data_IF_100222960338
#
_entry.id   IF_100222960338
#
_cell.length_a   1.000
_cell.length_b   1.000
_cell.length_c   1.000
_cell.angle_alpha   90.00
_cell.angle_beta   90.00
_cell.angle_gamma   90.00
#
_symmetry.space_group_name_H-M   'P 1'
#
loop_
_entity.id
_entity.type
_entity.pdbx_description
1 polymer ?
#
# COMPACT_ATOMS: atom_id res chain seq x y z
N UNK A 1 82.06 -4.68 24.66
CA UNK A 1 80.33 -4.65 25.16
C UNK A 1 79.89 -5.01 23.52
N UNK A 2 79.32 -6.63 23.44
CA UNK A 2 78.81 -6.97 22.28
C UNK A 2 77.16 -6.79 22.01
N UNK A 3 76.19 -5.82 21.39
CA UNK A 3 75.08 -5.94 21.45
C UNK A 3 74.53 -6.92 20.22
N UNK A 4 73.50 -7.85 20.85
CA UNK A 4 73.16 -8.82 19.97
C UNK A 4 71.95 -8.40 19.35
N UNK A 5 71.18 -8.23 18.41
CA UNK A 5 70.16 -7.65 17.91
C UNK A 5 69.29 -8.78 17.48
N UNK A 6 68.13 -9.28 18.26
CA UNK A 6 67.34 -10.73 17.95
C UNK A 6 66.78 -10.48 16.37
N UNK A 7 66.52 -10.56 15.58
CA UNK A 7 65.64 -10.26 14.29
C UNK A 7 64.63 -11.09 14.82
N UNK A 8 63.34 -10.84 14.51
CA UNK A 8 62.01 -11.61 15.13
C UNK A 8 62.31 -11.87 13.44
N UNK A 9 62.32 -13.05 12.74
CA UNK A 9 62.12 -13.50 11.43
C UNK A 9 60.04 -13.81 11.39
N UNK A 10 59.30 -12.26 11.09
CA UNK A 10 58.33 -12.69 10.92
C UNK A 10 58.02 -13.36 9.29
N UNK A 11 57.16 -14.44 9.22
CA UNK A 11 56.90 -15.28 8.97
C UNK A 11 56.17 -15.07 7.84
N UNK A 12 56.35 -14.19 6.76
CA UNK A 12 55.86 -13.50 5.37
C UNK A 12 54.98 -15.12 4.76
N UNK A 13 53.95 -15.52 5.43
CA UNK A 13 53.21 -16.45 4.67
C UNK A 13 52.84 -16.01 3.25
N UNK A 14 53.39 -16.83 2.17
CA UNK A 14 52.82 -16.50 0.67
C UNK A 14 51.92 -16.81 0.90
N UNK A 15 50.61 -16.63 0.16
CA UNK A 15 49.60 -17.19 -0.15
C UNK A 15 49.55 -18.16 -1.59
N UNK A 16 48.96 -19.08 -1.73
CA UNK A 16 48.99 -20.21 -2.31
C UNK A 16 47.23 -20.04 -3.80
N UNK A 17 48.09 -20.28 -4.60
CA UNK A 17 46.73 -20.06 -5.72
C UNK A 17 45.65 -20.59 -5.41
N UNK A 18 45.54 -21.78 -4.93
CA UNK A 18 45.28 -22.94 -4.47
C UNK A 18 43.64 -22.09 -3.45
N UNK A 19 44.92 -21.40 -2.14
CA UNK A 19 43.92 -21.15 -1.30
C UNK A 19 42.53 -20.44 -1.64
N UNK A 20 43.07 -19.28 -2.69
CA UNK A 20 42.30 -18.62 -2.79
C UNK A 20 41.47 -19.13 -3.99
N UNK A 21 41.74 -20.03 -4.93
CA UNK A 21 40.67 -20.47 -6.06
C UNK A 21 39.58 -21.24 -5.08
N UNK A 22 40.03 -22.04 -3.86
CA UNK A 22 39.09 -22.69 -3.11
C UNK A 22 38.07 -21.74 -2.31
N UNK A 23 38.22 -20.32 -2.03
CA UNK A 23 37.61 -19.84 -1.01
C UNK A 23 36.72 -19.11 -2.50
N UNK A 24 37.26 -18.46 -3.37
CA UNK A 24 36.33 -17.72 -4.20
C UNK A 24 35.14 -19.08 -5.09
N UNK A 25 35.46 -20.48 -4.76
CA UNK A 25 35.09 -21.36 -5.21
C UNK A 25 33.78 -21.36 -4.33
N UNK A 26 33.66 -21.22 -2.89
CA UNK A 26 33.28 -21.79 -1.77
C UNK A 26 31.82 -20.54 -1.82
N UNK A 27 32.77 -19.21 -2.29
CA UNK A 27 31.89 -18.06 -2.06
C UNK A 27 31.08 -18.11 -3.34
N UNK A 28 31.18 -18.35 -4.33
CA UNK A 28 30.47 -18.85 -5.60
C UNK A 28 29.31 -19.46 -5.44
N UNK A 29 29.39 -20.99 -4.55
CA UNK A 29 28.62 -21.55 -4.63
C UNK A 29 27.58 -21.41 -3.41
N UNK A 30 28.15 -20.48 -2.09
CA UNK A 30 27.19 -19.92 -1.42
C UNK A 30 26.00 -18.90 -2.09
N UNK A 31 26.85 -17.91 -2.70
CA UNK A 31 26.45 -16.82 -3.40
C UNK A 31 24.86 -17.15 -4.51
N UNK A 32 25.80 -19.05 -5.12
CA UNK A 32 24.10 -19.11 -6.36
C UNK A 32 23.51 -19.65 -5.29
N UNK A 33 23.33 -19.93 -4.65
CA UNK A 33 22.36 -20.85 -3.60
C UNK A 33 21.37 -19.19 -2.76
N UNK A 34 22.23 -18.42 -2.56
CA UNK A 34 20.94 -17.12 -1.84
C UNK A 34 20.56 -16.20 -2.94
N UNK A 35 21.16 -15.94 -4.04
CA UNK A 35 20.85 -15.16 -5.12
C UNK A 35 19.48 -15.28 -4.88
N UNK A 36 18.73 -17.03 -5.87
CA UNK A 36 17.98 -16.80 -6.46
C UNK A 36 16.26 -16.47 -4.92
N UNK A 37 17.10 -16.93 -3.68
CA UNK A 37 15.96 -16.84 -2.74
C UNK A 37 15.86 -15.25 -1.78
N UNK A 38 16.83 -14.36 -1.89
CA UNK A 38 16.86 -12.78 -1.64
C UNK A 38 15.63 -12.52 -2.65
N UNK A 39 14.86 -12.04 -3.78
CA UNK A 39 14.54 -11.85 -4.42
C UNK A 39 12.54 -12.04 -3.96
N UNK A 40 12.82 -13.25 -3.78
CA UNK A 40 11.57 -13.61 -3.00
C UNK A 40 11.32 -13.14 -1.75
N UNK A 41 12.27 -13.34 -0.88
CA UNK A 41 12.59 -12.74 0.65
C UNK A 41 11.68 -11.27 0.41
N UNK A 42 12.88 -10.69 -0.32
CA UNK A 42 11.98 -9.13 -0.73
C UNK A 42 10.60 -8.80 -1.00
N UNK A 43 10.19 -9.26 -1.96
CA UNK A 43 8.73 -9.85 -2.00
C UNK A 43 7.74 -9.55 -1.07
N UNK A 44 7.90 -10.36 -0.52
CA UNK A 44 7.36 -11.00 0.50
C UNK A 44 7.27 -10.32 2.12
N UNK A 45 8.69 -9.37 1.98
CA UNK A 45 8.78 -8.10 3.11
C UNK A 45 8.09 -7.21 2.75
N UNK A 46 8.08 -6.89 1.34
CA UNK A 46 7.08 -5.45 0.86
C UNK A 46 5.61 -5.77 1.29
N UNK A 47 4.93 -7.14 0.92
CA UNK A 47 3.50 -7.36 0.87
C UNK A 47 3.54 -7.18 2.12
N UNK A 48 3.95 -8.19 3.27
CA UNK A 48 3.87 -7.81 5.12
C UNK A 48 4.06 -6.08 5.25
N UNK A 49 4.42 -5.22 4.67
CA UNK A 49 4.80 -4.27 4.85
C UNK A 49 3.81 -3.42 4.66
N UNK A 50 3.24 -3.59 3.34
CA UNK A 50 1.94 -3.06 2.99
C UNK A 50 0.39 -3.60 3.78
N UNK A 51 0.24 -4.79 4.44
CA UNK A 51 -0.40 -5.03 5.39
C UNK A 51 -0.09 -4.50 6.74
N UNK A 52 0.93 -3.96 7.09
CA UNK A 52 1.22 -3.76 8.16
C UNK A 52 0.73 -1.87 7.97
N UNK A 53 0.58 -1.09 6.78
CA UNK A 53 0.69 0.16 6.47
C UNK A 53 -1.16 0.17 6.77
N UNK A 54 -1.49 -1.23 6.14
CA UNK A 54 -3.34 -1.00 5.68
C UNK A 54 -3.72 -1.10 7.43
N UNK A 55 -3.29 -2.29 7.86
CA UNK A 55 -3.73 -1.78 9.56
C UNK A 55 -3.60 -0.71 10.13
N UNK A 56 -2.40 0.04 10.05
CA UNK A 56 -2.31 1.50 10.88
C UNK A 56 -3.69 2.84 10.15
N UNK A 57 -3.71 2.56 9.08
CA UNK A 57 -4.52 3.31 8.07
C UNK A 57 -5.97 2.95 8.62
N UNK A 58 -6.53 1.62 8.71
CA UNK A 58 -7.57 1.39 8.85
C UNK A 58 -8.11 1.55 10.70
N UNK A 59 -6.74 0.98 11.00
CA UNK A 59 -7.11 1.55 12.99
C UNK A 59 -7.23 3.19 13.19
N UNK A 60 -6.84 3.85 12.15
CA UNK A 60 -6.74 5.18 12.03
C UNK A 60 -8.17 6.01 12.05
N UNK A 61 -8.81 4.95 10.67
CA UNK A 61 -10.03 5.60 10.07
C UNK A 61 -11.12 4.84 10.60
N UNK A 62 -10.96 3.85 11.29
CA UNK A 62 -12.20 3.36 12.68
C UNK A 62 -12.05 4.41 13.73
N UNK A 63 -11.03 4.99 14.13
CA UNK A 63 -10.67 5.83 15.68
C UNK A 63 -11.03 7.18 14.88
N UNK A 64 -11.01 7.54 13.57
CA UNK A 64 -12.17 8.81 13.18
C UNK A 64 -13.24 8.42 13.02
N UNK A 65 -13.88 7.24 12.92
CA UNK A 65 -15.22 6.99 12.68
C UNK A 65 -15.95 7.06 14.07
N UNK A 66 -15.07 6.86 15.37
CA UNK A 66 -15.44 6.78 16.70
C UNK A 66 -15.71 8.50 16.89
N UNK A 67 -15.20 9.44 16.72
CA UNK A 67 -14.97 10.71 16.61
C UNK A 67 -16.45 11.38 15.77
N UNK A 68 -16.67 11.06 14.77
CA UNK A 68 -16.77 11.35 13.45
C UNK A 68 -18.33 11.23 13.30
N UNK A 69 -19.04 10.47 14.48
CA UNK A 69 -20.51 10.42 13.96
C UNK A 69 -20.85 9.03 13.24
N UNK A 70 -19.50 7.97 13.52
CA UNK A 70 -19.65 6.61 13.05
C UNK A 70 -19.44 6.75 11.24
N UNK A 71 -19.01 7.76 10.88
CA UNK A 71 -18.59 7.70 9.30
C UNK A 71 -17.19 8.16 8.91
N UNK A 72 -16.58 6.78 8.64
CA UNK A 72 -15.23 6.96 8.11
C UNK A 72 -14.81 8.21 7.12
N UNK A 73 -13.74 8.54 6.96
CA UNK A 73 -13.40 10.31 6.55
C UNK A 73 -14.22 10.89 5.15
N UNK A 74 -14.19 11.82 4.44
CA UNK A 74 -14.50 12.26 3.04
C UNK A 74 -13.40 11.62 1.81
N UNK A 75 -13.78 10.84 0.73
CA UNK A 75 -13.36 10.59 0.02
C UNK A 75 -12.52 11.29 -0.86
N UNK A 76 -13.30 12.93 -0.93
CA UNK A 76 -13.05 13.95 -1.53
C UNK A 76 -13.72 15.01 -0.68
N UNK A 77 -13.26 16.02 -0.63
CA UNK A 77 -14.21 17.61 -0.44
C UNK A 77 -13.61 18.96 -0.42
N UNK A 78 -13.89 19.75 -1.02
CA UNK A 78 -13.32 21.17 -0.78
C UNK A 78 -13.51 22.46 0.50
N UNK A 79 -12.67 22.51 1.02
CA UNK A 79 -12.83 23.19 2.13
C UNK A 79 -12.01 24.96 1.86
N UNK A 80 -12.60 25.99 2.16
CA UNK A 80 -12.58 27.47 2.08
C UNK A 80 -11.29 27.34 2.29
N UNK A 81 -10.37 28.09 1.67
CA UNK A 81 -8.76 28.44 2.26
C UNK A 81 -8.00 27.32 2.43
N UNK A 82 -8.55 26.01 2.32
CA UNK A 82 -7.42 24.97 2.06
C UNK A 82 -7.36 24.27 1.19
N UNK A 83 -8.31 24.04 -0.09
CA UNK A 83 -8.32 23.55 -0.99
C UNK A 83 -9.10 21.93 -1.37
N UNK A 84 -8.69 21.55 -2.31
CA UNK A 84 -8.93 20.08 -2.69
C UNK A 84 -8.20 18.97 -1.43
N UNK A 85 -9.54 18.31 -0.51
CA UNK A 85 -8.71 17.69 0.88
C UNK A 85 -9.45 16.18 0.49
N UNK A 86 -9.10 14.99 0.86
CA UNK A 86 -9.03 13.58 0.86
C UNK A 86 -8.87 12.83 2.16
N UNK A 87 -9.51 11.94 2.45
CA UNK A 87 -9.54 10.87 3.38
C UNK A 87 -8.03 10.91 4.12
N UNK A 88 -7.00 10.57 3.07
CA UNK A 88 -5.65 11.10 3.82
C UNK A 88 -5.46 11.94 4.74
N UNK A 89 -5.97 13.30 4.64
CA UNK A 89 -5.95 14.46 5.45
C UNK A 89 -6.31 14.69 6.81
N UNK A 90 -7.40 13.91 6.72
CA UNK A 90 -8.20 13.51 8.01
C UNK A 90 -7.53 12.44 9.12
N UNK A 91 -6.61 11.57 8.41
CA UNK A 91 -5.81 10.74 9.32
C UNK A 91 -4.51 10.90 10.01
N UNK A 92 -3.98 12.23 9.58
CA UNK A 92 -2.95 12.71 9.55
C UNK A 92 -3.06 12.77 11.70
N UNK A 93 -3.40 13.71 12.08
CA UNK A 93 -3.85 13.40 13.36
C UNK A 93 -3.86 12.24 14.32
N UNK A 94 -4.34 11.01 13.79
CA UNK A 94 -5.07 9.36 14.13
C UNK A 94 -3.61 8.90 14.23
N UNK A 95 -2.74 8.95 13.30
CA UNK A 95 -1.05 8.11 12.80
C UNK A 95 -0.29 8.53 13.40
N UNK A 96 -0.31 9.64 14.02
CA UNK A 96 0.56 10.23 14.95
C UNK A 96 2.07 11.47 14.26
N UNK A 97 1.35 11.45 12.93
CA UNK A 97 2.53 12.36 11.85
C UNK A 97 2.18 14.07 12.26
N UNK A 98 3.42 14.35 12.57
CA UNK A 98 3.93 15.75 13.17
C UNK A 98 3.19 16.99 11.91
N UNK A 99 2.71 16.58 10.96
CA UNK A 99 2.02 17.12 9.60
C UNK A 99 0.50 17.28 10.71
N UNK A 100 -0.05 18.91 10.27
CA UNK A 100 -1.27 19.30 10.70
C UNK A 100 -2.24 19.40 9.74
N UNK A 101 -1.95 19.32 8.38
CA UNK A 101 -2.44 19.13 6.99
C UNK A 101 -1.35 18.55 6.40
N UNK A 102 -2.10 17.60 5.50
CA UNK A 102 -1.69 16.68 4.21
C UNK A 102 -2.06 17.57 3.17
N UNK A 103 -1.41 17.82 2.19
CA UNK A 103 -1.70 18.43 1.07
C UNK A 103 -2.64 17.77 0.11
N UNK A 104 -3.33 18.09 -0.86
CA UNK A 104 -4.06 17.31 -1.50
C UNK A 104 -3.58 16.38 -2.42
N UNK A 105 -1.52 16.35 -2.16
CA UNK A 105 -0.82 15.24 -2.71
C UNK A 105 0.01 14.87 -2.00
N UNK A 106 -0.22 14.42 -1.19
CA UNK A 106 0.56 13.88 0.13
C UNK A 106 -0.40 12.41 0.27
N UNK A 107 0.59 11.28 0.62
CA UNK A 107 0.54 10.54 0.47
C UNK A 107 0.77 10.18 2.97
N UNK A 108 -0.11 9.36 3.05
CA UNK A 108 0.18 9.15 4.53
C UNK A 108 1.26 7.60 4.72
N UNK A 109 1.03 6.95 3.70
CA UNK A 109 2.31 5.61 3.50
C UNK A 109 2.50 5.74 2.14
N UNK A 110 3.56 5.37 1.70
CA UNK A 110 3.73 4.76 0.25
C UNK A 110 3.84 3.09 0.50
N UNK A 111 3.06 2.74 -0.61
CA UNK A 111 3.38 1.34 -0.59
C UNK A 111 4.34 0.99 -0.98
N UNK A 112 5.26 -0.37 -0.29
CA UNK A 112 6.49 -1.21 -0.62
C UNK A 112 6.22 -1.93 -2.37
N UNK A 113 4.91 -2.19 -2.54
CA UNK A 113 4.26 -2.81 -3.53
C UNK A 113 4.51 -1.70 -4.86
N UNK A 114 4.74 -0.58 -4.64
CA UNK A 114 4.40 0.72 -5.51
C UNK A 114 5.09 0.79 -6.84
N UNK A 115 4.84 0.23 -8.18
CA UNK A 115 5.80 -0.03 -9.32
C UNK A 115 6.21 1.24 -10.19
N UNK A 116 5.75 2.11 -9.72
CA UNK A 116 5.81 3.49 -10.22
C UNK A 116 6.76 4.37 -9.25
N UNK A 117 7.87 4.97 -9.62
CA UNK A 117 8.68 5.83 -8.20
C UNK A 117 7.80 6.85 -8.09
N UNK A 118 8.04 7.45 -6.26
CA UNK A 118 7.44 8.32 -5.88
C UNK A 118 8.18 9.90 -6.36
N UNK A 119 7.55 10.44 -6.78
CA UNK A 119 8.77 11.82 -7.58
C UNK A 119 8.30 12.74 -6.75
N UNK A 120 9.37 13.50 -6.11
CA UNK A 120 8.88 14.99 -5.79
C UNK A 120 8.75 16.18 -6.57
N UNK A 121 7.71 16.83 -6.87
CA UNK A 121 7.30 17.57 -7.85
C UNK A 121 7.61 18.85 -8.35
N UNK A 122 9.38 18.46 -8.83
CA UNK A 122 9.83 19.52 -9.62
C UNK A 122 9.75 19.50 -10.53
N UNK A 123 8.50 18.98 -11.36
CA UNK A 123 8.49 19.05 -12.93
C UNK A 123 6.93 19.02 -13.63
N UNK A 124 6.10 19.84 -12.55
CA UNK A 124 5.01 20.61 -12.99
C UNK A 124 4.22 19.61 -13.29
N UNK A 125 3.97 17.76 -13.16
CA UNK A 125 2.95 17.11 -13.18
C UNK A 125 3.49 16.19 -12.40
N UNK A 126 3.65 16.52 -10.92
CA UNK A 126 3.81 15.17 -9.76
C UNK A 126 2.79 13.78 -10.01
N UNK A 127 3.15 13.21 -10.31
CA UNK A 127 3.12 11.35 -9.92
C UNK A 127 2.85 11.33 -8.66
N UNK A 128 2.59 10.59 -7.95
CA UNK A 128 1.19 10.42 -7.80
C UNK A 128 0.50 10.36 -5.96
N UNK A 129 -0.47 10.84 -5.96
CA UNK A 129 -0.52 11.47 -4.24
C UNK A 129 -0.89 10.15 -3.57
N UNK A 130 -1.50 8.68 -3.61
CA UNK A 130 -2.29 7.60 -3.47
C UNK A 130 -1.32 6.23 -3.99
N UNK A 131 -0.54 5.49 -2.95
CA UNK A 131 -1.06 4.47 -3.23
C UNK A 131 -1.82 3.51 -2.46
N UNK A 132 -2.94 3.71 -1.94
CA UNK A 132 -3.54 3.06 -1.35
C UNK A 132 -5.24 3.94 -1.35
N UNK A 133 -5.95 3.28 -1.67
CA UNK A 133 -7.53 3.65 -2.13
C UNK A 133 -8.84 3.28 -0.95
N UNK A 134 -9.29 4.26 -0.74
CA UNK A 134 -10.54 4.08 0.59
C UNK A 134 -11.44 3.59 -0.21
N UNK A 135 -12.86 2.95 0.16
CA UNK A 135 -13.68 2.45 -0.21
C UNK A 135 -14.91 3.50 -1.27
N UNK A 136 -15.16 3.50 -1.73
CA UNK A 136 -16.11 4.83 -2.54
C UNK A 136 -17.72 5.22 -1.72
N UNK A 137 -17.80 4.16 -1.57
CA UNK A 137 -19.40 4.86 -0.79
C UNK A 137 -19.28 4.81 0.97
N UNK A 138 -18.26 4.19 1.38
CA UNK A 138 -17.68 4.28 2.87
C UNK A 138 -17.05 5.51 3.15
N UNK A 139 -16.62 5.95 1.86
CA UNK A 139 -15.29 7.09 2.01
C UNK A 139 -16.02 7.83 0.75
N UNK A 140 -17.04 8.03 0.61
CA UNK A 140 -17.82 9.13 -0.81
C UNK A 140 -16.80 10.97 -0.91
N UNK A 141 -17.36 10.84 -1.91
CA UNK A 141 -17.43 12.56 -1.79
C UNK A 141 -18.54 13.21 -1.77
N UNK A 142 -17.82 14.25 -0.51
CA UNK A 142 -19.09 15.11 0.52
C UNK A 142 -19.34 16.28 -0.31
N UNK A 143 -18.40 17.05 -1.46
CA UNK A 143 -18.72 17.89 -2.17
C UNK A 143 -20.11 18.38 -2.15
N UNK A 144 -21.01 17.56 -2.62
CA UNK A 144 -22.43 17.55 -3.05
C UNK A 144 -23.31 17.34 -1.69
N UNK A 145 -22.78 17.09 -1.17
CA UNK A 145 -23.23 16.47 0.24
C UNK A 145 -22.93 15.21 0.88
N UNK A 146 -23.21 14.70 2.05
CA UNK A 146 -22.64 13.68 2.59
C UNK A 146 -23.88 12.65 2.63
N UNK A 147 -22.88 11.42 1.68
CA UNK A 147 -23.74 10.54 1.02
C UNK A 147 -23.32 9.39 2.10
N UNK A 148 -22.06 9.20 2.69
CA UNK A 148 -21.50 8.41 3.30
C UNK A 148 -22.00 7.55 4.71
N UNK A 149 -22.33 6.03 4.12
CA UNK A 149 -22.83 5.43 5.25
C UNK A 149 -21.91 5.09 6.87
N UNK A 150 -22.88 5.10 7.62
CA UNK A 150 -21.82 4.93 8.57
C UNK A 150 -21.78 3.27 8.72
N UNK A 151 -20.94 3.00 9.41
CA UNK A 151 -19.50 1.87 10.00
C UNK A 151 -20.88 1.01 10.32
N UNK A 152 -21.68 1.29 11.51
CA UNK A 152 -22.88 0.35 12.25
C UNK A 152 -24.01 -0.18 11.29
N UNK A 153 -23.74 0.71 10.28
CA UNK A 153 -24.97 -0.04 9.20
C UNK A 153 -24.03 -0.83 7.87
N UNK A 154 -23.07 -1.06 8.05
CA UNK A 154 -22.13 -1.94 7.40
C UNK A 154 -22.64 -3.24 7.67
N UNK A 155 -23.42 -4.58 7.35
CA UNK A 155 -23.76 -5.58 7.25
C UNK A 155 -22.64 -6.56 8.01
N UNK A 156 -22.09 -6.32 7.19
CA UNK A 156 -20.73 -7.65 7.36
C UNK A 156 -19.34 -7.09 7.08
N UNK A 157 -18.60 -5.83 8.17
CA UNK A 157 -17.19 -5.45 8.24
C UNK A 157 -16.38 -6.41 8.13
N UNK A 158 -16.39 -7.71 8.68
CA UNK A 158 -15.53 -8.07 8.21
C UNK A 158 -14.92 -8.52 6.96
N UNK A 159 -15.65 -8.61 5.79
CA UNK A 159 -15.98 -9.06 4.58
C UNK A 159 -16.17 -7.72 3.51
N UNK A 160 -15.79 -6.44 3.86
CA UNK A 160 -15.79 -5.04 3.31
C UNK A 160 -14.88 -4.89 3.16
N UNK A 161 -13.83 -4.41 2.10
CA UNK A 161 -12.93 -3.65 1.71
C UNK A 161 -12.45 -1.89 1.91
N UNK A 162 -12.32 -1.79 3.50
CA UNK A 162 -12.23 -0.41 3.54
C UNK A 162 -11.51 0.49 2.43
N UNK A 163 -10.03 -0.26 2.52
CA UNK A 163 -9.04 0.40 2.22
C UNK A 163 -7.95 -0.85 1.45
N UNK A 164 -7.48 -0.46 0.40
CA UNK A 164 -6.51 -1.45 -0.64
C UNK A 164 -5.45 -0.60 -1.53
N UNK A 165 -4.65 -1.64 -2.25
CA UNK A 165 -3.66 -1.09 -3.06
C UNK A 165 -4.53 -0.39 -3.95
N UNK A 166 -3.61 1.51 -4.59
CA UNK A 166 -4.41 1.77 -5.87
C UNK A 166 -3.83 1.74 -6.61
N UNK A 167 -4.50 1.72 -7.76
CA UNK A 167 -4.33 2.04 -9.21
C UNK A 167 -2.53 3.03 -9.41
N UNK A 168 -1.89 2.89 -9.96
CA UNK A 168 -0.87 3.88 -10.06
C UNK A 168 -1.25 4.49 -11.70
N UNK A 169 -0.73 5.53 -11.74
CA UNK A 169 -1.12 6.71 -13.08
C UNK A 169 0.35 7.87 -13.00
N UNK A 170 0.90 8.14 -14.22
CA UNK A 170 2.22 8.93 -14.95
C UNK A 170 1.61 9.94 -15.29
N UNK A 171 0.07 10.55 -15.37
CA UNK A 171 -0.12 11.34 -15.63
C UNK A 171 -1.71 12.19 -15.17
N UNK A 172 -2.06 13.03 -14.18
CA UNK A 172 -2.92 13.02 -13.50
C UNK A 172 -3.73 12.30 -12.52
N UNK A 173 -3.96 12.80 -11.39
CA UNK A 173 -5.32 12.16 -10.63
C UNK A 173 -5.11 10.84 -10.18
N UNK A 174 -4.13 10.41 -9.21
CA UNK A 174 -4.20 9.11 -8.52
C UNK A 174 -5.59 8.95 -7.83
N UNK A 175 -6.22 7.69 -7.61
CA UNK A 175 -7.44 7.98 -7.24
C UNK A 175 -7.61 7.62 -5.63
N UNK A 176 -7.79 8.55 -4.41
CA UNK A 176 -8.01 8.48 -3.34
C UNK A 176 -9.23 7.46 -2.94
N UNK A 177 -9.64 7.10 -3.45
CA UNK A 177 -10.85 6.10 -3.67
C UNK A 177 -10.77 4.74 -4.82
N UNK A 178 -11.29 3.76 -4.51
CA UNK A 178 -12.01 3.08 -5.16
C UNK A 178 -13.18 3.66 -6.09
N UNK A 179 -12.52 3.04 -7.59
CA UNK A 179 -13.71 3.79 -8.68
C UNK A 179 -14.09 3.26 -9.71
N UNK A 180 -14.62 2.37 -9.70
CA UNK A 180 -15.69 2.37 -10.71
C UNK A 180 -17.67 3.16 -10.52
N UNK A 181 -17.68 4.49 -10.79
CA UNK A 181 -19.10 5.13 -9.98
C UNK A 181 -19.83 4.75 -10.67
N UNK A 182 -20.15 4.04 -11.57
CA UNK A 182 -21.18 3.42 -12.39
C UNK A 182 -21.40 2.03 -12.32
N UNK A 183 -21.18 1.21 -11.58
CA UNK A 183 -21.61 0.21 -11.46
C UNK A 183 -21.46 -0.12 -10.08
N UNK A 184 -20.40 0.93 -8.88
CA UNK A 184 -20.95 0.95 -7.65
C UNK A 184 -21.56 1.86 -6.82
N UNK A 185 -22.06 2.61 -7.41
CA UNK A 185 -23.47 3.64 -7.35
C UNK A 185 -24.72 3.08 -7.20
N UNK A 186 -25.10 2.21 -7.96
CA UNK A 186 -26.39 1.70 -7.80
C UNK A 186 -26.89 0.12 -7.09
N UNK A 187 -27.79 0.60 -6.30
CA UNK A 187 -28.45 -0.07 -5.55
C UNK A 187 -28.85 -1.51 -6.89
N UNK A 188 -29.75 -1.19 -8.25
CA UNK A 188 -29.81 -1.62 -9.32
C UNK A 188 -28.02 -2.39 -9.81
N UNK A 189 -27.07 -2.60 -9.54
CA UNK A 189 -25.84 -3.15 -10.00
C UNK A 189 -26.26 -4.91 -10.61
N UNK A 190 -26.85 -5.21 -11.75
CA UNK A 190 -27.41 -6.22 -12.24
C UNK A 190 -26.03 -7.94 -11.22
N UNK A 191 -24.94 -7.26 -11.04
CA UNK A 191 -24.08 -8.35 -10.58
C UNK A 191 -24.19 -8.87 -8.96
N UNK A 192 -24.57 -10.36 -8.99
CA UNK A 192 -24.24 -10.92 -7.82
C UNK A 192 -23.75 -10.38 -6.80
N UNK A 193 -23.61 -10.59 -5.52
CA UNK A 193 -22.79 -10.51 -4.28
C UNK A 193 -21.27 -11.47 -4.00
N UNK A 194 -22.13 -12.50 -4.72
CA UNK A 194 -20.70 -13.84 -5.05
C UNK A 194 -20.23 -13.89 -6.39
N UNK A 195 -20.63 -12.82 -7.34
CA UNK A 195 -19.54 -12.63 -8.44
C UNK A 195 -18.87 -12.42 -8.27
N UNK A 196 -17.51 -12.88 -8.84
CA UNK A 196 -15.79 -11.94 -8.87
C UNK A 196 -15.57 -11.08 -9.70
N UNK A 197 -15.12 -10.49 -8.96
CA UNK A 197 -14.39 -8.67 -9.45
C UNK A 197 -13.44 -8.92 -10.85
N UNK A 198 -12.97 -8.56 -11.71
CA UNK A 198 -12.61 -9.15 -12.57
C UNK A 198 -10.88 -8.98 -11.71
N UNK A 199 -10.62 -10.28 -11.87
CA UNK A 199 -8.62 -10.01 -11.70
C UNK A 199 -8.24 -9.23 -12.77
N UNK A 200 -8.03 -7.95 -13.15
CA UNK A 200 -7.48 -7.04 -14.05
C UNK A 200 -5.83 -7.77 -14.07
N UNK A 201 -4.85 -7.05 -14.95
CA UNK A 201 -3.33 -7.01 -14.71
C UNK A 201 -3.10 -6.16 -13.58
N UNK A 202 -1.90 -6.46 -13.14
CA UNK A 202 -0.76 -5.90 -12.15
C UNK A 202 -0.39 -4.13 -13.08
N UNK A 203 -1.10 -4.04 -14.13
CA UNK A 203 -0.35 -2.59 -14.77
C UNK A 203 -1.26 -1.58 -14.56
N UNK A 204 -0.51 -0.68 -14.02
CA UNK A 204 -0.97 1.24 -13.99
C UNK A 204 -1.16 1.26 -14.90
N UNK A 205 -2.79 1.16 -15.64
CA UNK A 205 -3.46 1.81 -16.68
C UNK A 205 -4.46 3.35 -16.42
N UNK A 206 -3.90 3.83 -17.49
CA UNK A 206 -4.23 5.18 -17.30
C UNK A 206 -6.12 5.26 -17.43
N UNK A 207 -6.60 3.71 -17.35
CA UNK A 207 -8.39 4.17 -17.21
C UNK A 207 -8.73 3.53 -16.08
N UNK A 208 -8.25 2.79 -15.72
CA UNK A 208 -8.73 1.40 -14.66
C UNK A 208 -8.54 2.24 -13.23
N UNK A 209 -9.63 1.61 -12.28
CA UNK A 209 -9.95 1.94 -10.71
C UNK A 209 -10.31 0.99 -10.25
N UNK A 210 -9.02 0.35 -9.44
CA UNK A 210 -9.79 -1.09 -8.90
C UNK A 210 -8.73 -0.92 -8.17
N UNK A 211 -9.02 -2.49 -7.25
CA UNK A 211 -8.36 -3.29 -6.19
C UNK A 211 -7.02 -3.42 -7.30
N UNK A 212 -5.71 -3.56 -6.61
CA UNK A 212 -4.37 -4.17 -7.05
C UNK A 212 -3.92 -5.25 -6.40
N UNK A 213 -3.30 -6.26 -7.32
CA UNK A 213 -2.97 -7.72 -7.12
C UNK A 213 -1.30 -7.74 -6.93
N UNK A 214 -0.64 -7.04 -6.34
CA UNK A 214 0.72 -6.57 -6.39
C UNK A 214 1.59 -7.73 -5.66
N UNK A 215 1.11 -7.65 -4.53
CA UNK A 215 1.49 -8.45 -3.76
C UNK A 215 2.23 -10.36 -4.19
N UNK A 216 2.92 -10.64 -3.45
CA UNK A 216 3.10 -12.01 -3.88
C UNK A 216 2.31 -13.23 -3.79
N UNK A 217 1.01 -12.59 -3.01
CA UNK A 217 -0.04 -13.74 -2.76
C UNK A 217 -1.17 -13.24 -2.68
N UNK A 218 -1.31 -11.79 -3.47
CA UNK A 218 -2.54 -11.67 -4.07
C UNK A 218 -2.64 -10.10 -3.52
N UNK A 219 -4.00 -8.91 -3.10
CA UNK A 219 -4.03 -7.81 -2.99
C UNK A 219 -3.94 -7.74 -1.09
N UNK A 220 -3.16 -7.18 -1.06
CA UNK A 220 -3.31 -6.59 0.53
C UNK A 220 -4.55 -5.28 0.58
N UNK A 221 -5.57 -5.91 1.84
CA UNK A 221 -6.75 -4.70 1.69
C UNK A 221 -6.22 -5.29 3.44
N UNK A 222 -7.13 -3.99 4.00
CA UNK A 222 -8.12 -3.57 5.29
C UNK A 222 -9.22 -3.71 5.24
N UNK A 223 -10.19 -4.56 5.87
CA UNK A 223 -11.57 -4.44 5.80
C UNK A 223 -12.67 -3.30 6.67
N UNK A 224 -13.66 -3.23 6.70
CA UNK A 224 -14.51 -2.13 7.45
C UNK A 224 -13.72 -2.33 9.15
N UNK A 225 -13.87 -3.43 9.75
CA UNK A 225 -13.44 -4.21 10.93
C UNK A 225 -11.87 -3.69 11.60
N UNK A 226 -11.48 -3.29 10.74
CA UNK A 226 -9.54 -2.96 10.81
C UNK A 226 -8.95 -3.92 10.85
N UNK A 227 -9.21 -5.12 10.10
CA UNK A 227 -8.63 -6.06 9.93
C UNK A 227 -7.74 -5.78 8.60
N UNK A 228 -6.70 -6.10 8.69
CA UNK A 228 -5.57 -6.49 7.23
C UNK A 228 -5.09 -7.50 6.94
N UNK A 229 -5.49 -8.25 5.79
CA UNK A 229 -5.14 -9.47 4.67
C UNK A 229 -4.96 -9.56 3.73
N UNK A 230 -4.24 -10.40 3.01
CA UNK A 230 -4.10 -10.39 2.00
C UNK A 230 -5.25 -11.53 0.93
N UNK A 231 -5.78 -10.37 -0.10
CA UNK A 231 -6.84 -11.38 -0.50
C UNK A 231 -6.60 -12.35 -2.16
N UNK A 232 -6.90 -13.23 -1.96
CA UNK A 232 -6.15 -14.23 -3.28
C UNK A 232 -6.25 -13.86 -4.59
N UNK A 233 -5.73 -13.84 -5.28
CA UNK A 233 -5.90 -13.54 -6.68
C UNK A 233 -7.32 -14.17 -7.54
N UNK A 234 -8.49 -13.74 -7.71
CA UNK A 234 -9.44 -14.76 -8.08
C UNK A 234 -10.74 -14.77 -7.01
N UNK A 235 -10.61 -14.50 -5.59
CA UNK A 235 -11.26 -14.88 -4.78
C UNK A 235 -12.24 -13.56 -4.45
N UNK A 236 -11.76 -12.42 -4.93
CA UNK A 236 -12.38 -10.81 -4.29
C UNK A 236 -13.83 -11.02 -4.71
N UNK A 237 -14.87 -10.63 -4.58
CA UNK A 237 -16.00 -10.76 -5.05
C UNK A 237 -16.77 -9.57 -4.79
N UNK A 238 -17.90 -9.39 -5.99
CA UNK A 238 -18.41 -7.75 -6.01
C UNK A 238 -19.18 -7.46 -3.96
N UNK A 239 -19.48 -8.47 -3.25
CA UNK A 239 -19.50 -8.75 -1.84
C UNK A 239 -19.10 -8.33 -0.95
N UNK A 240 -17.23 -7.87 -1.51
CA UNK A 240 -16.25 -7.37 -0.68
C UNK A 240 -16.00 -5.75 -0.87
N UNK A 241 -16.79 -5.07 -2.25
CA UNK A 241 -17.23 -3.86 -2.55
C UNK A 241 -17.89 -3.14 -2.23
N UNK A 242 -19.33 -3.85 -2.39
CA UNK A 242 -20.13 -3.10 -1.23
C UNK A 242 -20.52 -3.22 0.02
N UNK A 243 -20.52 -2.04 0.91
CA UNK A 243 -21.26 -1.78 1.69
C UNK A 243 -23.31 -1.87 1.96
N UNK A 244 -23.46 -3.07 2.48
CA UNK A 244 -24.59 -3.10 2.63
C UNK A 244 -25.63 -2.57 4.07
N UNK A 245 -26.66 -2.75 3.70
CA UNK A 245 -27.30 -2.42 5.18
C UNK A 245 -28.06 -3.88 6.06
#
# INVERSE_FOLDING_TARGET
MKTTNIHRGGDSRAFTLIELLTVIAIIGILAAIILPTVGAVRKAAREVKSVSNLRQIALAMNTYADDNKDKFPPGYYYKQGEGELYWTSELVSYIGLPKKVLSARESLYVSPLALLPVNDSSEGSATMPFTYSAHGLLCADTSGGDTRLPRSQVARPSQVILVGEAAQRTNTWAFATFSEPAEFKNRDSTKELTELIPTDSDVDEQNRRGLRYRGRSGAPVAMVDGHAVVLKKGTVTYGNLVADR
#
